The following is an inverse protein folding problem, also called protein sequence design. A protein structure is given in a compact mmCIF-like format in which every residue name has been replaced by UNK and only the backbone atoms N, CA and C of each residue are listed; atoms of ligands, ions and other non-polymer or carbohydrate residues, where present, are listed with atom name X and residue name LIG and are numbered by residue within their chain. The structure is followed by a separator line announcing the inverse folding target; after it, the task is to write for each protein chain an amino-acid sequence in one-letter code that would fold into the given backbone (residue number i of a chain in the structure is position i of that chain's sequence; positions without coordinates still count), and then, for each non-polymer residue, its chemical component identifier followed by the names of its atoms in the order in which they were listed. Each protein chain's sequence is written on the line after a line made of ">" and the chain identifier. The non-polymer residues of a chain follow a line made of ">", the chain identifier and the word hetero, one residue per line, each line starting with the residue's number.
data_IF_361382964958
#
_entry.id   IF_361382964958
#
_cell.length_a   1.000
_cell.length_b   1.000
_cell.length_c   1.000
_cell.angle_alpha   90.00
_cell.angle_beta   90.00
_cell.angle_gamma   90.00
#
_symmetry.space_group_name_H-M   'P 1'
#
loop_
_entity.id
_entity.type
_entity.pdbx_description
1 polymer ?
#
# COMPACT_ATOMS: atom_id res chain seq x y z
N UNK A 1 9.35 -28.31 -9.20
CA UNK A 1 8.36 -27.66 -9.61
C UNK A 1 8.03 -26.14 -9.82
N UNK A 2 8.20 -25.68 -10.42
CA UNK A 2 7.85 -24.34 -11.28
C UNK A 2 6.44 -23.79 -10.45
N UNK A 3 6.99 -23.21 -9.02
CA UNK A 3 5.15 -22.59 -8.71
C UNK A 3 5.52 -21.48 -10.16
N UNK A 4 3.99 -21.41 -10.62
CA UNK A 4 3.83 -20.71 -11.07
C UNK A 4 2.85 -19.32 -10.29
N UNK A 5 3.96 -18.57 -9.85
CA UNK A 5 3.41 -17.65 -8.21
C UNK A 5 2.98 -16.28 -9.91
N UNK A 6 1.97 -16.41 -10.00
CA UNK A 6 1.03 -15.09 -10.37
C UNK A 6 0.58 -14.32 -9.57
N UNK A 7 1.63 -13.98 -8.57
CA UNK A 7 1.34 -13.02 -7.11
C UNK A 7 1.59 -11.75 -7.72
N UNK A 8 0.90 -10.81 -7.69
CA UNK A 8 1.27 -9.83 -7.56
C UNK A 8 1.52 -8.74 -6.68
N UNK A 9 2.80 -7.85 -6.94
CA UNK A 9 3.27 -7.07 -5.78
C UNK A 9 2.28 -5.66 -6.26
N UNK A 10 1.21 -4.91 -5.12
CA UNK A 10 0.74 -3.77 -5.59
C UNK A 10 1.01 -3.06 -4.21
N UNK A 11 1.43 -1.81 -4.83
CA UNK A 11 1.74 -0.23 -4.09
C UNK A 11 0.47 0.60 -4.14
N UNK A 12 0.25 0.95 -3.05
CA UNK A 12 -0.62 2.10 -3.04
C UNK A 12 -0.08 3.88 -3.04
N UNK A 13 0.08 3.97 -3.56
CA UNK A 13 0.60 5.49 -3.69
C UNK A 13 0.11 6.66 -2.75
N UNK A 14 0.72 7.07 -1.87
CA UNK A 14 0.45 7.88 -0.30
C UNK A 14 0.93 9.69 -0.78
N UNK A 15 2.31 9.83 -1.89
CA UNK A 15 2.06 10.97 -2.58
C UNK A 15 2.53 10.83 -3.93
N UNK A 16 2.82 11.96 -4.90
CA UNK A 16 3.30 11.55 -6.02
C UNK A 16 2.61 10.77 -7.01
N UNK A 17 2.86 10.60 -8.13
CA UNK A 17 2.09 9.75 -9.32
C UNK A 17 2.49 8.41 -9.57
N UNK A 18 2.38 7.45 -10.55
CA UNK A 18 2.50 6.12 -10.48
C UNK A 18 3.61 5.91 -11.38
N UNK A 19 4.05 6.75 -12.15
CA UNK A 19 5.18 7.08 -13.16
C UNK A 19 6.68 7.03 -12.24
N UNK A 20 6.82 8.03 -11.26
CA UNK A 20 7.36 8.40 -10.43
C UNK A 20 8.23 7.25 -9.57
N UNK A 21 6.95 6.48 -9.06
CA UNK A 21 7.25 5.26 -7.99
C UNK A 21 7.98 4.07 -8.98
N UNK A 22 6.97 3.56 -9.93
CA UNK A 22 7.56 3.00 -11.23
C UNK A 22 8.95 2.80 -11.37
N UNK A 23 9.06 4.06 -11.97
CA UNK A 23 10.64 4.41 -12.64
C UNK A 23 11.36 4.61 -11.57
N UNK A 24 11.38 5.06 -10.24
CA UNK A 24 11.91 4.48 -8.53
C UNK A 24 12.35 3.26 -8.83
N UNK A 25 11.30 2.50 -8.49
CA UNK A 25 11.57 0.82 -8.26
C UNK A 25 11.97 0.37 -9.35
N UNK A 26 12.36 0.54 -10.78
CA UNK A 26 13.01 0.06 -11.69
C UNK A 26 14.43 0.42 -11.29
N UNK A 27 14.73 2.27 -11.06
CA UNK A 27 16.19 1.92 -10.54
C UNK A 27 16.89 1.79 -9.79
N UNK A 28 16.27 1.50 -8.69
CA UNK A 28 16.73 0.68 -7.45
C UNK A 28 16.78 -0.46 -7.72
N UNK A 29 16.02 -1.43 -8.60
CA UNK A 29 16.26 -2.73 -8.90
C UNK A 29 17.61 -2.75 -9.59
N UNK A 30 18.06 -1.86 -10.49
CA UNK A 30 18.92 -1.75 -11.15
C UNK A 30 20.27 -1.63 -10.58
N UNK A 31 19.99 -0.61 -9.68
CA UNK A 31 20.96 -0.46 -8.86
C UNK A 31 21.30 -1.79 -7.61
N UNK A 32 20.67 -2.30 -7.42
CA UNK A 32 20.54 -3.84 -6.30
C UNK A 32 21.30 -5.18 -7.23
N UNK A 33 21.23 -5.15 -8.54
CA UNK A 33 21.22 -6.04 -9.44
C UNK A 33 22.72 -6.03 -9.76
N UNK A 34 23.01 -4.28 -9.67
CA UNK A 34 24.81 -4.21 -9.86
C UNK A 34 25.18 -4.16 -8.87
N UNK A 35 24.78 -3.92 -7.46
CA UNK A 35 25.62 -3.85 -6.31
C UNK A 35 25.91 -5.70 -5.98
N UNK A 36 24.81 -6.15 -6.00
CA UNK A 36 25.03 -7.88 -5.77
C UNK A 36 24.94 -8.81 -6.39
N UNK A 37 25.37 -8.18 -7.63
CA UNK A 37 26.19 -9.18 -9.64
C UNK A 37 24.90 -9.79 -9.24
N UNK A 38 23.67 -9.66 -9.31
CA UNK A 38 22.50 -11.00 -9.27
C UNK A 38 22.29 -10.94 -10.94
N UNK A 39 21.62 -12.52 -11.25
CA UNK A 39 21.44 -12.53 -12.86
C UNK A 39 20.04 -12.22 -12.23
N UNK A 40 19.18 -10.99 -12.74
CA UNK A 40 17.88 -11.23 -12.41
C UNK A 40 17.76 -10.16 -13.97
N UNK A 41 16.39 -10.60 -14.62
CA UNK A 41 15.67 -10.33 -15.51
C UNK A 41 14.79 -9.13 -15.29
N UNK A 42 15.38 -7.60 -15.44
CA UNK A 42 14.33 -6.54 -15.07
C UNK A 42 13.05 -6.71 -15.50
N UNK A 43 12.72 -6.89 -17.14
CA UNK A 43 12.15 -7.09 -17.96
C UNK A 43 10.49 -8.02 -17.43
N UNK A 44 11.06 -8.97 -16.53
CA UNK A 44 9.89 -9.64 -15.82
C UNK A 44 9.29 -8.83 -14.71
N UNK A 45 9.92 -7.57 -14.15
CA UNK A 45 9.26 -6.76 -13.28
C UNK A 45 7.80 -6.32 -13.87
N UNK A 46 6.94 -6.93 -12.66
CA UNK A 46 5.54 -6.52 -13.07
C UNK A 46 4.90 -5.42 -12.08
N UNK A 47 5.87 -4.09 -11.96
CA UNK A 47 5.26 -3.46 -10.88
C UNK A 47 4.28 -2.69 -11.21
N UNK A 48 3.11 -2.36 -10.05
CA UNK A 48 1.65 -1.58 -10.31
C UNK A 48 1.78 -1.18 -8.87
N UNK A 49 1.40 0.43 -9.15
CA UNK A 49 1.02 1.11 -8.40
C UNK A 49 -0.45 1.66 -8.26
N UNK A 50 -1.06 1.98 -7.64
CA UNK A 50 -2.50 2.54 -7.61
C UNK A 50 -3.03 3.86 -6.47
N UNK A 51 -3.26 4.65 -7.63
CA UNK A 51 -3.74 6.34 -7.01
C UNK A 51 -4.66 6.06 -6.87
N UNK A 52 -5.23 7.38 -6.53
CA UNK A 52 -6.57 7.79 -6.02
C UNK A 52 -6.56 7.68 -4.53
N UNK A 53 -5.36 7.16 -3.94
CA UNK A 53 -5.70 6.79 -1.90
C UNK A 53 -4.80 7.92 -1.45
N UNK A 54 -4.36 9.01 -1.98
CA UNK A 54 -3.31 9.92 -1.29
C UNK A 54 -4.20 10.39 -0.35
N UNK A 55 -5.40 10.80 -0.58
CA UNK A 55 -5.78 11.98 0.17
C UNK A 55 -5.57 13.68 -0.46
N UNK A 56 -5.87 14.45 0.49
CA UNK A 56 -5.44 15.60 0.35
C UNK A 56 -4.22 16.34 -0.26
N UNK A 57 -3.07 15.80 0.85
CA UNK A 57 -1.90 15.97 0.86
C UNK A 57 -0.88 14.80 0.75
N UNK A 58 0.46 14.82 0.95
CA UNK A 58 1.63 13.98 1.82
C UNK A 58 1.45 14.49 3.44
N UNK A 59 1.12 13.26 4.07
CA UNK A 59 1.31 13.48 5.74
C UNK A 59 -0.61 13.83 6.29
N UNK A 60 -1.08 14.12 5.09
CA UNK A 60 -2.74 14.07 5.39
C UNK A 60 -3.89 13.28 5.36
N UNK A 61 -4.45 12.88 6.12
CA UNK A 61 -5.38 11.31 5.92
C UNK A 61 -6.91 12.18 6.23
N UNK A 62 -7.71 11.70 4.70
CA UNK A 62 -9.19 11.87 4.78
C UNK A 62 -9.87 11.33 6.01
N UNK A 63 -10.83 11.92 7.10
CA UNK A 63 -11.61 10.95 7.67
C UNK A 63 -12.20 9.70 7.54
N UNK A 64 -12.22 9.32 6.81
CA UNK A 64 -12.46 7.81 6.31
C UNK A 64 -11.16 6.75 6.42
N UNK A 65 -10.09 7.49 6.46
CA UNK A 65 -8.80 6.38 6.83
C UNK A 65 -9.20 6.46 8.09
N UNK A 66 -8.89 7.46 9.01
CA UNK A 66 -9.37 7.10 10.49
C UNK A 66 -10.20 6.46 10.97
N UNK A 67 -11.34 6.40 10.59
CA UNK A 67 -12.26 5.72 10.75
C UNK A 67 -12.38 4.35 10.86
N UNK A 68 -11.52 3.63 9.47
CA UNK A 68 -10.98 2.59 8.85
C UNK A 68 -9.82 1.78 9.87
N UNK A 69 -8.58 2.94 10.23
CA UNK A 69 -7.74 2.63 10.88
C UNK A 69 -8.03 2.22 13.04
N UNK A 70 -9.07 2.89 12.76
CA UNK A 70 -10.34 2.61 14.57
C UNK A 70 -10.93 1.50 14.41
N UNK A 71 -11.50 0.95 13.26
CA UNK A 71 -12.21 -0.05 13.08
C UNK A 71 -11.29 -1.40 12.79
N UNK A 72 -10.37 -1.04 12.33
CA UNK A 72 -9.27 -2.37 12.32
C UNK A 72 -8.55 -2.39 13.87
N UNK A 73 -8.31 -1.10 13.96
CA UNK A 73 -7.92 -1.67 15.81
C UNK A 73 -8.99 -1.86 16.65
N UNK A 74 -10.12 -1.90 16.40
CA UNK A 74 -11.38 -2.41 17.21
C UNK A 74 -11.15 -3.51 17.41
N UNK A 75 -11.09 -4.42 15.81
CA UNK A 75 -11.36 -5.53 15.22
C UNK A 75 -10.29 -6.31 15.21
N UNK A 76 -9.60 -6.17 15.29
CA UNK A 76 -8.14 -7.53 14.89
C UNK A 76 -6.94 -6.72 15.74
N UNK A 77 -7.18 -5.97 16.56
CA UNK A 77 -6.09 -5.25 17.40
C UNK A 77 -4.73 -4.43 16.52
N UNK A 78 -4.69 -4.67 15.82
CA UNK A 78 -3.78 -3.81 14.28
C UNK A 78 -3.75 -2.34 14.44
N UNK A 79 -2.73 -1.97 14.59
CA UNK A 79 -2.49 -0.44 14.89
C UNK A 79 -1.67 0.06 13.24
N UNK A 80 -2.52 0.77 12.54
CA UNK A 80 -1.91 1.38 11.46
C UNK A 80 -1.45 2.95 11.56
N UNK A 81 -0.72 3.31 10.78
CA UNK A 81 -0.37 5.17 11.08
C UNK A 81 -1.43 5.49 9.55
N UNK A 82 -2.05 6.87 9.95
CA UNK A 82 -2.70 7.59 8.80
C UNK A 82 -1.47 8.33 7.42
N UNK A 83 -0.66 8.27 7.45
CA UNK A 83 0.42 8.88 6.31
C UNK A 83 0.29 7.39 5.55
N UNK A 84 1.02 6.60 6.03
CA UNK A 84 1.43 5.59 4.72
C UNK A 84 0.49 4.03 5.48
N UNK A 85 0.37 3.52 6.18
CA UNK A 85 -0.26 2.13 5.95
C UNK A 85 -2.01 2.16 6.31
N UNK A 86 -1.87 3.42 6.71
CA UNK A 86 -3.48 3.49 6.69
C UNK A 86 -4.28 3.80 5.52
N UNK A 87 -3.61 4.64 5.06
CA UNK A 87 -4.06 4.76 3.31
C UNK A 87 -4.07 3.79 2.47
N UNK A 88 -2.83 2.74 2.35
CA UNK A 88 -2.54 1.90 1.49
C UNK A 88 -3.90 0.74 1.99
N UNK A 89 -4.17 0.58 3.37
CA UNK A 89 -5.19 -0.48 4.10
C UNK A 89 -6.66 0.15 3.41
N UNK A 90 -6.48 0.95 3.51
CA UNK A 90 -7.83 1.67 3.36
C UNK A 90 -8.27 1.66 1.58
N UNK A 91 -7.42 1.91 1.20
CA UNK A 91 -6.91 1.61 -0.04
C UNK A 91 -7.50 0.26 -0.79
N UNK A 92 -6.70 -1.20 0.06
CA UNK A 92 -6.75 -2.15 -0.31
C UNK A 92 -8.58 -2.56 0.24
N UNK A 93 -8.85 -2.16 0.74
CA UNK A 93 -10.66 -2.74 1.49
C UNK A 93 -11.83 -2.05 0.38
N UNK A 94 -11.28 -0.66 0.05
CA UNK A 94 -12.21 -0.04 -1.07
C UNK A 94 -11.87 -1.17 -2.10
N UNK A 95 -10.72 -0.87 -3.00
CA UNK A 95 -10.95 -1.55 -4.15
C UNK A 95 -11.52 -3.14 -3.91
N UNK A 96 -11.46 -4.19 -2.83
CA UNK A 96 -12.11 -4.69 -2.44
C UNK A 96 -13.78 -5.28 -2.61
N UNK A 97 -14.34 -3.52 -2.18
CA UNK A 97 -15.34 -3.37 -1.90
C UNK A 97 -16.22 -3.08 -3.62
N UNK A 98 -15.37 -2.75 -3.98
CA UNK A 98 -15.88 -2.59 -5.74
C UNK A 98 -16.11 -4.07 -5.99
N UNK A 99 -15.78 -5.22 -5.38
CA UNK A 99 -16.03 -6.43 -6.23
C UNK A 99 -15.59 -6.80 -7.75
N UNK A 100 -16.08 -7.16 -8.26
CA UNK A 100 -15.86 -6.98 -9.93
C UNK A 100 -14.84 -5.87 -10.44
N UNK A 101 -15.47 -4.52 -10.32
CA UNK A 101 -15.05 -3.23 -10.92
C UNK A 101 -13.91 -2.77 -10.18
N UNK A 102 -13.38 -3.62 -8.82
CA UNK A 102 -12.20 -3.10 -8.27
C UNK A 102 -11.19 -3.82 -8.90
N UNK A 103 -9.96 -2.86 -8.65
CA UNK A 103 -8.41 -3.34 -9.40
C UNK A 103 -8.13 -4.60 -8.83
N UNK A 104 -8.61 -5.09 -7.41
CA UNK A 104 -7.98 -6.09 -6.84
C UNK A 104 -9.18 -7.41 -7.41
N UNK A 105 -10.10 -7.48 -8.41
CA UNK A 105 -10.68 -8.18 -8.67
C UNK A 105 -10.35 -9.54 -8.87
N UNK A 106 -10.80 -10.51 -8.53
CA UNK A 106 -10.36 -12.04 -8.67
C UNK A 106 -9.20 -12.67 -7.71
N UNK A 107 -8.75 -11.83 -6.85
CA UNK A 107 -8.12 -12.02 -6.16
C UNK A 107 -8.59 -12.95 -4.79
N UNK A 108 -7.75 -14.02 -5.06
CA UNK A 108 -8.67 -15.02 -4.02
C UNK A 108 -7.64 -15.22 -2.50
N UNK A 109 -6.37 -14.83 -2.72
CA UNK A 109 -5.52 -14.15 -1.14
C UNK A 109 -5.32 -13.41 -1.40
N UNK A 110 -5.44 -12.74 -0.36
CA UNK A 110 -3.92 -10.68 -0.37
C UNK A 110 -3.13 -10.89 1.50
N UNK A 111 -2.05 -10.90 0.84
CA UNK A 111 -1.58 -10.61 2.28
C UNK A 111 -0.56 -8.79 1.94
N UNK A 112 -1.58 -8.05 3.02
CA UNK A 112 -1.41 -6.98 3.47
C UNK A 112 0.08 -6.90 4.43
N UNK A 113 1.24 -6.07 3.92
CA UNK A 113 2.34 -6.10 4.43
C UNK A 113 2.65 -4.49 4.99
N UNK A 114 2.58 -4.76 6.56
CA UNK A 114 2.77 -3.52 7.70
C UNK A 114 4.13 -2.74 7.63
N UNK A 115 4.48 -1.89 6.62
CA UNK A 115 5.72 -1.44 6.98
C UNK A 115 5.95 -0.70 7.73
N UNK A 116 5.09 -0.19 9.00
CA UNK A 116 6.00 0.32 9.94
C UNK A 116 4.97 1.73 10.09
N UNK A 117 5.64 2.68 10.58
CA UNK A 117 4.95 3.92 10.53
C UNK A 117 4.45 4.46 12.18
N UNK A 118 4.15 3.79 12.92
CA UNK A 118 3.37 3.49 14.06
C UNK A 118 3.20 5.33 14.95
N UNK A 119 4.36 5.45 14.71
CA UNK A 119 4.47 6.98 15.30
C UNK A 119 4.07 8.42 14.59
N UNK A 120 3.38 7.99 13.58
CA UNK A 120 2.88 8.80 12.73
C UNK A 120 1.14 9.26 13.27
N UNK A 121 0.64 8.42 14.22
CA UNK A 121 -0.33 8.48 15.13
C UNK A 121 -0.56 9.53 16.10
N UNK A 122 0.47 9.80 16.62
CA UNK A 122 0.85 10.36 17.90
C UNK A 122 0.23 12.18 17.52
N UNK A 123 1.04 12.86 16.53
CA UNK A 123 0.44 13.78 16.72
C UNK A 123 -0.13 14.38 15.58
N UNK A 124 -1.31 13.39 15.59
CA UNK A 124 -2.46 13.37 14.55
C UNK A 124 -4.02 11.99 15.27
N UNK A 125 -3.31 12.49 16.50
CA UNK A 125 -4.40 11.49 17.48
C UNK A 125 -5.70 11.87 17.42
N UNK A 126 -5.43 13.24 17.83
CA UNK A 126 -7.33 14.12 17.73
C UNK A 126 -8.47 13.51 17.08
N UNK A 127 -7.10 13.31 15.64
CA UNK A 127 -8.72 13.01 14.79
C UNK A 127 -9.15 11.56 14.35
N UNK A 128 -8.78 11.18 15.61
CA UNK A 128 -9.12 9.40 15.72
C UNK A 128 -10.53 9.83 16.80
N UNK A 129 -11.74 8.86 16.41
CA UNK A 129 -12.89 9.00 16.65
C UNK A 129 -13.39 7.23 17.59
N UNK A 130 -12.71 7.36 18.78
CA UNK A 130 -13.46 5.86 19.31
C UNK A 130 -14.66 6.13 20.16
N UNK A 131 -15.79 5.90 19.49
CA UNK A 131 -16.98 5.75 20.16
C UNK A 131 -17.40 4.12 20.11
#
# INVERSE_FOLDING_TARGET
>A
RQMCIRDRIIAFNVCDDSNYFEDKIKADVSLWKQRYKTEFDETALNIKTFEGYMGPAYGEAEEIVFKSIANLAKVEGVFLDPVYTGKAFHGMVSELSLGDRGRLQGAKNIVFIHTGGLFGVFPQHKNFQFD
#
